data_IF_961629712036
#
_entry.id   IF_961629712036
#
_cell.length_a   1.000
_cell.length_b   1.000
_cell.length_c   1.000
_cell.angle_alpha   90.00
_cell.angle_beta   90.00
_cell.angle_gamma   90.00
#
_symmetry.space_group_name_H-M   'P 1'
#
loop_
_entity.id
_entity.type
_entity.pdbx_description
1 polymer ?
#
# COMPACT_ATOMS: atom_id res chain seq x y z
N UNK A 1 -3.83 -6.91 8.82
CA UNK A 1 -2.88 -7.07 7.87
C UNK A 1 -3.29 -5.93 6.63
N UNK A 2 -2.08 -5.25 6.28
CA UNK A 2 -2.22 -4.02 5.45
C UNK A 2 -2.70 -5.04 4.32
N UNK A 3 -3.38 -3.91 3.32
CA UNK A 3 -4.56 -3.83 2.14
C UNK A 3 -3.72 -2.62 1.51
N UNK A 4 -4.15 -3.04 0.17
CA UNK A 4 -4.18 -1.80 -0.97
C UNK A 4 -4.66 -1.04 -0.86
N UNK A 5 -4.39 0.51 -0.82
CA UNK A 5 -5.08 1.45 -0.70
C UNK A 5 -4.43 2.23 1.04
N UNK A 6 -4.17 1.37 1.82
CA UNK A 6 -3.97 1.67 3.00
C UNK A 6 -2.82 2.72 3.18
N UNK A 7 -2.85 3.96 3.94
CA UNK A 7 -2.21 4.72 4.24
C UNK A 7 -0.45 4.65 4.94
N UNK A 8 0.12 4.54 4.78
CA UNK A 8 1.16 4.39 6.15
C UNK A 8 2.01 5.47 6.48
N UNK A 9 2.76 5.56 7.47
CA UNK A 9 3.76 6.97 7.45
C UNK A 9 5.47 6.29 7.57
N UNK A 10 6.35 6.79 7.40
CA UNK A 10 7.64 6.15 7.31
C UNK A 10 8.63 7.05 7.33
N UNK A 11 9.06 6.88 8.58
CA UNK A 11 9.86 8.28 9.29
C UNK A 11 8.90 9.64 9.16
N UNK A 12 8.57 10.13 8.35
CA UNK A 12 7.96 11.69 8.16
C UNK A 12 6.97 11.66 6.76
N UNK A 13 7.38 11.04 6.17
CA UNK A 13 7.28 11.12 5.11
C UNK A 13 5.49 9.95 5.03
N UNK A 14 4.86 10.36 3.95
CA UNK A 14 3.27 9.56 3.96
C UNK A 14 3.93 8.13 2.27
N UNK A 15 3.29 7.14 2.70
CA UNK A 15 3.14 6.38 1.50
C UNK A 15 1.47 5.49 1.54
N UNK A 16 1.25 5.13 0.17
CA UNK A 16 0.20 3.59 0.44
C UNK A 16 0.87 2.97 -0.26
N UNK A 17 -0.08 1.67 -0.02
CA UNK A 17 0.02 -0.01 -0.51
C UNK A 17 -0.01 0.22 -1.78
N UNK A 18 0.64 0.12 -2.91
CA UNK A 18 0.13 0.14 -3.67
C UNK A 18 -0.36 -1.56 -4.44
N UNK A 19 0.84 -2.73 -3.43
CA UNK A 19 0.74 -3.44 -4.25
C UNK A 19 1.11 -4.36 -2.70
N UNK A 20 0.26 -5.82 -2.63
CA UNK A 20 0.90 -6.58 -1.88
C UNK A 20 0.93 -7.79 -2.26
N UNK A 21 2.08 -8.95 -2.35
CA UNK A 21 1.88 -10.07 -2.31
C UNK A 21 1.49 -10.53 -2.15
N UNK A 22 0.82 -12.14 -2.39
CA UNK A 22 0.26 -13.53 -1.92
C UNK A 22 1.60 -13.70 -0.21
N UNK A 23 0.83 -13.95 0.49
CA UNK A 23 1.91 -14.49 1.84
C UNK A 23 2.50 -15.98 1.07
N UNK A 24 3.75 -15.75 1.15
CA UNK A 24 4.54 -17.05 0.55
C UNK A 24 5.05 -17.80 1.47
N UNK A 25 4.80 -18.18 2.95
CA UNK A 25 4.91 -18.81 3.85
C UNK A 25 5.18 -17.91 5.06
N UNK A 26 4.83 -16.85 5.42
CA UNK A 26 4.84 -15.68 6.58
C UNK A 26 5.68 -14.85 6.39
N UNK A 27 5.73 -14.33 5.50
CA UNK A 27 6.18 -13.30 4.86
C UNK A 27 5.34 -12.64 3.33
N UNK A 28 5.43 -11.47 3.07
CA UNK A 28 4.75 -10.24 2.46
C UNK A 28 5.20 -9.59 1.85
N UNK A 29 5.57 -9.04 0.67
CA UNK A 29 6.40 -7.71 0.32
C UNK A 29 5.05 -6.83 -0.08
N UNK A 30 5.40 -5.64 0.23
CA UNK A 30 5.03 -4.30 0.03
C UNK A 30 5.65 -3.31 -1.03
N UNK A 31 4.64 -2.78 -1.89
CA UNK A 31 4.98 -2.31 -3.00
C UNK A 31 4.59 -0.66 -2.78
N UNK A 32 5.27 0.35 -1.94
CA UNK A 32 4.78 1.45 -1.78
C UNK A 32 4.60 2.73 -2.95
N UNK A 33 3.43 3.35 -3.21
CA UNK A 33 3.47 4.60 -3.19
C UNK A 33 3.66 5.93 -2.69
N UNK A 34 4.17 6.98 -3.21
CA UNK A 34 4.70 8.06 -2.18
C UNK A 34 3.39 9.00 -2.23
N UNK A 35 3.38 9.71 -1.23
CA UNK A 35 2.51 11.02 -1.08
C UNK A 35 0.84 9.90 -0.99
N UNK A 36 0.17 10.92 -1.53
CA UNK A 36 -1.76 10.67 -1.72
C UNK A 36 -2.13 9.33 -2.38
N UNK A 37 -2.63 8.14 -1.67
CA UNK A 37 -3.18 7.37 -2.33
C UNK A 37 -3.95 7.87 -3.66
N UNK A 38 -3.90 7.39 -5.33
CA UNK A 38 -4.34 7.81 -6.47
C UNK A 38 -6.06 7.78 -5.48
N UNK A 39 -7.00 8.83 -6.05
CA UNK A 39 -8.00 8.32 -5.42
C UNK A 39 -8.76 7.01 -6.58
N UNK A 40 -8.64 6.20 -5.20
CA UNK A 40 -9.05 4.66 -5.86
C UNK A 40 -10.23 4.66 -6.96
N UNK A 41 -9.66 4.53 -8.56
CA UNK A 41 -10.48 4.82 -9.78
C UNK A 41 -11.86 3.96 -9.52
N UNK A 42 -12.80 4.57 -9.13
CA UNK A 42 -13.85 3.60 -9.30
C UNK A 42 -14.62 3.56 -10.32
N UNK A 43 -14.00 2.80 -10.96
CA UNK A 43 -14.43 2.31 -12.19
C UNK A 43 -16.13 2.38 -11.90
N UNK A 44 -17.03 3.35 -12.76
CA UNK A 44 -18.28 3.25 -12.12
C UNK A 44 -18.91 1.95 -12.97
#
# INVERSE_FOLDING_TARGET
>A
QLRRGDTLTIGEENFWVDRVSPDDGGSCHLWLGRGVPPAVNRRR
#
